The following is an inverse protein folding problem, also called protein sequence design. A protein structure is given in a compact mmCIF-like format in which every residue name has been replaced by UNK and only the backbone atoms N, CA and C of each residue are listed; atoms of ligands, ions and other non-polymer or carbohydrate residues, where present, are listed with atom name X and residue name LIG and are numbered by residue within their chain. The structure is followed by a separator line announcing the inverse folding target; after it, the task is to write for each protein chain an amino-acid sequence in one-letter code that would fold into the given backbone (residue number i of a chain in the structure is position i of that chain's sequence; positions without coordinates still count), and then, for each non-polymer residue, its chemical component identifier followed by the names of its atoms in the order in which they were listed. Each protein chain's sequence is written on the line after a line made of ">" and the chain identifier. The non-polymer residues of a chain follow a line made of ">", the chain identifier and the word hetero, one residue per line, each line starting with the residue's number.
data_IF_324539140961
#
_entry.id   IF_324539140961
#
_cell.length_a   1.000
_cell.length_b   1.000
_cell.length_c   1.000
_cell.angle_alpha   90.00
_cell.angle_beta   90.00
_cell.angle_gamma   90.00
#
_symmetry.space_group_name_H-M   'P 1'
#
loop_
_entity.id
_entity.type
_entity.pdbx_description
1 polymer ?
#
# COMPACT_ATOMS: atom_id res chain seq x y z
N UNK A 1 9.99 -13.79 0.84
CA UNK A 1 8.84 -12.97 1.96
C UNK A 1 8.51 -13.79 2.96
N UNK A 2 8.18 -13.46 3.93
CA UNK A 2 8.05 -13.81 4.85
C UNK A 2 6.09 -14.04 5.47
N UNK A 3 5.35 -14.74 5.31
CA UNK A 3 3.73 -14.14 5.67
C UNK A 3 3.61 -15.07 7.39
N UNK A 4 3.57 -14.38 8.28
CA UNK A 4 2.67 -14.72 9.33
C UNK A 4 1.56 -14.46 9.49
N UNK A 5 0.94 -14.66 10.69
CA UNK A 5 -0.59 -14.22 11.82
C UNK A 5 -0.25 -14.37 12.99
N UNK A 6 -1.11 -13.50 13.01
CA UNK A 6 -1.79 -13.65 15.19
C UNK A 6 -3.08 -13.30 15.08
N UNK A 7 -4.04 -14.36 15.64
CA UNK A 7 -3.43 -15.94 15.79
C UNK A 7 -2.68 -16.54 14.77
N UNK A 8 -1.71 -17.36 15.58
CA UNK A 8 -1.14 -18.95 14.61
C UNK A 8 -2.35 -19.11 13.96
N UNK A 9 -2.01 -19.59 12.78
CA UNK A 9 -2.53 -20.22 11.84
C UNK A 9 -4.30 -19.94 11.04
N UNK A 10 -4.50 -18.12 11.69
CA UNK A 10 -5.50 -17.80 10.94
C UNK A 10 -5.27 -17.25 9.39
N UNK A 11 -6.02 -16.53 8.58
CA UNK A 11 -6.26 -15.89 7.65
C UNK A 11 -5.56 -16.61 6.67
N UNK A 12 -5.72 -17.99 6.35
CA UNK A 12 -5.33 -18.44 5.19
C UNK A 12 -5.39 -18.18 3.83
N UNK A 13 -7.06 -17.93 3.33
CA UNK A 13 -7.25 -16.86 1.90
C UNK A 13 -6.70 -15.95 2.17
N UNK A 14 -6.68 -14.88 3.25
CA UNK A 14 -5.59 -13.92 2.77
C UNK A 14 -4.23 -13.97 2.58
N UNK A 15 -3.37 -15.16 3.56
CA UNK A 15 -2.15 -15.19 3.02
C UNK A 15 -1.98 -16.21 1.73
N UNK A 16 -2.66 -16.88 1.32
CA UNK A 16 -2.68 -17.33 -0.26
C UNK A 16 -2.72 -15.73 -0.94
N UNK A 17 -3.78 -14.38 -1.21
CA UNK A 17 -3.50 -13.24 -1.70
C UNK A 17 -2.53 -12.59 -1.39
N UNK A 18 -2.36 -12.38 -0.43
CA UNK A 18 -0.74 -11.87 -0.10
C UNK A 18 0.83 -12.82 -0.73
N UNK A 19 0.72 -13.69 -1.29
CA UNK A 19 1.58 -14.49 -1.77
C UNK A 19 1.40 -14.35 -3.03
N UNK A 20 0.16 -14.63 -3.93
CA UNK A 20 -0.30 -13.78 -5.28
C UNK A 20 1.03 -12.36 -5.27
N UNK A 21 0.02 -11.45 -4.52
CA UNK A 21 0.99 -9.73 -4.80
C UNK A 21 2.37 -9.92 -4.87
N UNK A 22 2.95 -10.68 -4.03
CA UNK A 22 4.17 -10.54 -3.53
C UNK A 22 4.94 -11.37 -5.00
N UNK A 23 4.61 -12.35 -5.55
CA UNK A 23 4.86 -13.37 -6.57
C UNK A 23 4.72 -12.31 -7.86
N UNK A 24 3.86 -11.73 -7.78
CA UNK A 24 3.37 -10.36 -9.26
C UNK A 24 4.33 -9.58 -8.89
N UNK A 25 5.35 -9.49 -7.74
CA UNK A 25 5.87 -8.26 -7.63
C UNK A 25 7.68 -8.97 -7.22
N UNK A 26 8.02 -10.03 -7.41
CA UNK A 26 9.21 -10.72 -7.44
C UNK A 26 10.06 -9.99 -7.50
N UNK A 27 10.26 -9.11 -9.09
CA UNK A 27 11.63 -8.75 -9.69
C UNK A 27 11.91 -7.73 -8.45
N UNK A 28 11.16 -7.09 -7.78
CA UNK A 28 11.73 -5.90 -7.32
C UNK A 28 11.51 -5.90 -5.68
N UNK A 29 11.67 -6.84 -4.94
CA UNK A 29 11.55 -6.84 -3.60
C UNK A 29 12.89 -7.14 -2.53
N UNK A 30 12.53 -6.10 -1.92
CA UNK A 30 13.87 -6.55 -0.62
C UNK A 30 13.17 -7.23 0.41
N UNK A 31 13.60 -8.20 0.99
CA UNK A 31 13.55 -9.22 2.23
C UNK A 31 12.65 -8.25 3.43
N UNK A 32 10.86 -9.42 3.13
CA UNK A 32 9.82 -8.36 4.18
C UNK A 32 9.77 -9.50 4.56
N UNK A 33 8.81 -9.37 5.68
CA UNK A 33 7.73 -9.75 7.07
C UNK A 33 6.48 -9.11 6.34
N UNK A 34 5.42 -10.27 6.33
CA UNK A 34 3.98 -9.27 6.39
C UNK A 34 3.18 -10.06 7.31
N UNK A 35 2.91 -9.47 8.14
CA UNK A 35 2.31 -9.73 9.63
C UNK A 35 0.60 -9.68 9.39
N UNK A 36 -0.47 -10.47 9.32
CA UNK A 36 -1.46 -10.48 9.44
C UNK A 36 -2.18 -10.56 10.43
N UNK A 37 -1.99 -9.66 11.26
CA UNK A 37 -2.64 -9.19 12.68
C UNK A 37 -4.46 -9.27 13.33
N UNK A 38 -4.74 -9.83 13.63
CA UNK A 38 -6.64 -10.16 14.13
C UNK A 38 -6.96 -9.10 15.11
N UNK A 39 -6.00 -9.21 15.78
CA UNK A 39 -5.74 -7.98 17.09
C UNK A 39 -6.32 -6.82 17.36
N UNK A 40 -7.26 -6.25 18.11
CA UNK A 40 -8.23 -5.23 18.57
C UNK A 40 -7.08 -4.17 19.34
N UNK A 41 -6.94 -2.91 19.51
CA UNK A 41 -6.25 -2.15 19.60
C UNK A 41 -6.92 -0.72 19.40
N UNK A 42 -7.78 -0.79 19.00
CA UNK A 42 -9.00 0.46 19.46
C UNK A 42 -8.43 1.43 20.90
N UNK A 43 -8.33 0.38 21.79
CA UNK A 43 -8.49 1.52 23.32
C UNK A 43 -7.58 0.92 23.34
N UNK A 44 -6.23 0.33 23.22
CA UNK A 44 -5.12 0.49 23.87
C UNK A 44 -3.96 1.59 23.84
N UNK A 45 -4.10 2.38 24.81
CA UNK A 45 -3.28 3.81 24.87
C UNK A 45 -1.35 3.40 25.19
N UNK A 46 -1.00 1.92 25.05
CA UNK A 46 0.20 1.67 25.25
C UNK A 46 0.88 1.00 23.80
N UNK A 47 -0.10 1.09 22.73
CA UNK A 47 0.46 0.78 21.41
C UNK A 47 0.35 2.37 20.72
N UNK A 48 1.51 2.46 19.83
CA UNK A 48 1.27 3.30 18.75
C UNK A 48 -0.56 3.60 17.93
N UNK A 49 -0.42 4.70 17.38
CA UNK A 49 -1.58 5.00 16.69
C UNK A 49 -1.66 4.27 15.01
N UNK A 50 -0.70 3.93 15.10
CA UNK A 50 -0.17 3.16 13.19
C UNK A 50 -1.06 1.48 13.44
N UNK A 51 -1.31 1.05 14.67
CA UNK A 51 -1.92 -0.31 14.81
C UNK A 51 -3.22 -0.14 14.62
N UNK A 52 -3.80 1.30 14.61
CA UNK A 52 -5.01 1.32 14.74
C UNK A 52 -5.74 1.73 13.14
N UNK A 53 -5.01 1.75 12.74
CA UNK A 53 -4.75 2.01 11.00
C UNK A 53 -4.90 0.94 9.95
N UNK A 54 -5.37 0.59 8.70
CA UNK A 54 -5.43 -0.58 8.17
C UNK A 54 -3.63 -1.35 7.92
N UNK A 55 -2.94 -0.66 7.99
CA UNK A 55 -1.69 -0.99 7.37
C UNK A 55 -0.52 0.02 7.63
N UNK A 56 0.62 0.03 8.12
CA UNK A 56 1.95 0.08 7.72
C UNK A 56 2.92 -0.45 7.53
N UNK A 57 3.99 0.25 7.10
CA UNK A 57 5.58 -0.39 6.72
C UNK A 57 6.39 -0.09 7.51
N UNK A 58 7.54 -0.84 8.15
CA UNK A 58 8.45 -0.43 9.30
C UNK A 58 9.27 -0.79 8.58
N UNK A 59 10.98 -0.29 8.64
CA UNK A 59 11.99 -0.62 8.40
C UNK A 59 13.13 -0.44 9.64
N UNK A 60 14.36 -1.10 9.68
CA UNK A 60 15.21 -1.06 10.37
C UNK A 60 15.42 0.24 11.29
N UNK A 61 15.54 1.25 10.57
CA UNK A 61 15.91 2.39 10.86
C UNK A 61 14.73 3.72 11.38
N UNK A 62 13.68 3.25 12.10
CA UNK A 62 12.71 3.17 12.71
C UNK A 62 12.53 2.84 13.93
N UNK A 63 12.44 3.76 14.73
CA UNK A 63 12.41 3.48 16.02
C UNK A 63 10.96 2.35 16.11
N UNK A 64 11.26 1.12 17.57
CA UNK A 64 10.15 0.02 18.04
C UNK A 64 9.57 0.40 19.42
N UNK A 65 8.69 1.10 19.45
CA UNK A 65 8.52 2.21 20.73
C UNK A 65 6.65 1.68 20.84
N UNK A 66 6.25 1.49 22.03
CA UNK A 66 5.04 1.41 21.89
C UNK A 66 4.61 0.21 20.78
N UNK A 67 5.20 -1.23 20.70
CA UNK A 67 4.78 -2.51 19.56
C UNK A 67 4.48 -3.29 20.76
N UNK A 68 3.39 -4.30 20.01
CA UNK A 68 2.78 -5.63 20.50
C UNK A 68 3.51 -6.58 20.41
N UNK A 69 3.68 -7.50 21.58
CA UNK A 69 4.73 -7.67 21.85
C UNK A 69 5.11 -9.18 21.11
N UNK A 70 4.23 -9.71 20.35
CA UNK A 70 4.32 -10.43 18.77
C UNK A 70 5.21 -9.84 17.82
N UNK A 71 4.59 -8.76 17.67
CA UNK A 71 5.27 -7.97 16.41
C UNK A 71 6.87 -7.55 16.78
N UNK A 72 6.85 -7.49 18.18
CA UNK A 72 8.56 -6.39 18.34
C UNK A 72 9.46 -7.99 18.50
N UNK A 73 8.74 -8.92 18.92
CA UNK A 73 9.85 -9.92 19.25
C UNK A 73 9.71 -10.31 17.17
N UNK A 74 9.45 -10.23 16.22
CA UNK A 74 9.57 -10.15 14.18
C UNK A 74 10.84 -8.86 14.45
N UNK A 75 9.95 -8.03 14.85
CA UNK A 75 11.07 -6.86 14.47
C UNK A 75 12.48 -6.74 15.32
N UNK A 76 12.53 -7.73 15.99
CA UNK A 76 14.34 -7.82 16.60
C UNK A 76 14.79 -9.36 15.92
N UNK A 77 13.85 -9.83 14.78
CA UNK A 77 14.79 -10.77 14.23
C UNK A 77 16.10 -10.38 12.95
N UNK A 78 17.15 -11.09 12.96
CA UNK A 78 17.92 -10.65 12.18
C UNK A 78 17.86 -10.21 10.45
N UNK A 79 16.69 -11.42 10.17
CA UNK A 79 15.91 -11.60 9.50
C UNK A 79 14.80 -10.66 8.44
N UNK A 80 14.78 -9.93 9.56
CA UNK A 80 13.52 -8.91 9.36
C UNK A 80 14.05 -7.64 9.12
N UNK A 81 14.09 -7.04 8.23
CA UNK A 81 14.56 -5.67 7.25
C UNK A 81 13.66 -4.92 6.95
N UNK A 82 12.71 -5.31 6.67
CA UNK A 82 11.01 -4.75 6.45
C UNK A 82 9.79 -5.47 6.95
N UNK A 83 9.31 -5.02 7.67
CA UNK A 83 7.98 -5.55 7.94
C UNK A 83 6.67 -4.82 7.48
N UNK A 84 5.52 -5.12 7.20
CA UNK A 84 4.30 -4.94 6.57
C UNK A 84 3.12 -5.42 8.06
N UNK A 85 2.62 -4.62 9.01
CA UNK A 85 1.72 -4.98 9.45
C UNK A 85 0.74 -4.53 8.73
N UNK A 86 -0.31 -5.48 8.83
CA UNK A 86 -2.37 -5.87 8.51
C UNK A 86 -2.91 -5.69 9.39
N UNK A 87 -3.45 -4.59 9.97
CA UNK A 87 -4.71 -4.45 11.10
C UNK A 87 -5.51 -5.82 10.71
N UNK A 88 -6.28 -5.95 11.90
CA UNK A 88 -8.33 -6.73 11.80
C UNK A 88 -8.98 -6.22 10.71
N UNK A 89 -8.44 -4.41 10.78
CA UNK A 89 -9.81 -4.19 9.86
C UNK A 89 -9.70 -4.27 8.69
N UNK A 90 -8.08 -4.15 8.19
CA UNK A 90 -7.78 -4.86 6.53
C UNK A 90 -8.15 -6.06 6.36
N UNK A 91 -7.82 -7.19 7.68
CA UNK A 91 -8.03 -8.33 7.05
C UNK A 91 -9.44 -8.93 7.33
N UNK A 92 -10.56 -8.04 7.50
CA UNK A 92 -12.29 -8.09 7.16
C UNK A 92 -12.47 -7.31 5.76
N UNK A 93 -11.65 -6.95 5.60
CA UNK A 93 -12.17 -5.89 4.04
C UNK A 93 -11.91 -6.58 3.02
N UNK A 94 -12.99 -6.63 2.09
CA UNK A 94 -12.63 -6.73 0.72
C UNK A 94 -11.82 -7.00 0.17
N UNK A 95 -11.05 -8.06 -0.62
CA UNK A 95 -10.21 -8.93 -1.76
C UNK A 95 -9.93 -7.53 -2.16
N UNK A 96 -10.34 -7.01 -3.11
CA UNK A 96 -9.58 -5.53 -3.93
C UNK A 96 -8.79 -4.67 -2.77
N UNK A 97 -9.61 -3.84 -1.48
CA UNK A 97 -8.68 -2.78 -0.75
C UNK A 97 -7.74 -3.84 -0.01
N UNK A 98 -7.87 -5.15 0.26
CA UNK A 98 -6.83 -5.86 0.71
C UNK A 98 -5.53 -5.80 -0.21
N UNK A 99 -5.89 -6.24 -1.55
CA UNK A 99 -4.80 -6.09 -2.22
C UNK A 99 -4.00 -5.05 -2.46
N UNK A 100 -4.85 -3.96 -2.48
CA UNK A 100 -4.22 -2.34 -2.85
C UNK A 100 -3.40 -1.67 -1.09
N UNK A 101 -4.24 -2.30 -0.16
CA UNK A 101 -3.03 -2.27 0.82
C UNK A 101 -2.01 -2.93 1.52
N UNK A 102 -2.12 -4.16 0.57
CA UNK A 102 -0.27 -4.46 0.61
C UNK A 102 0.07 -4.26 -0.27
N UNK A 103 0.24 -4.03 -1.83
CA UNK A 103 0.37 -3.74 -3.38
C UNK A 103 1.36 -2.22 -2.17
N UNK A 104 0.08 -1.30 -1.55
CA UNK A 104 0.62 0.03 -1.20
C UNK A 104 2.03 0.06 -0.17
N UNK A 105 2.09 -0.50 0.54
CA UNK A 105 2.77 -0.87 1.67
C UNK A 105 3.88 -1.45 0.98
N UNK A 106 4.54 -2.36 0.35
CA UNK A 106 5.16 -3.03 -0.85
C UNK A 106 5.65 -1.85 -1.60
N UNK A 107 4.97 -1.18 -1.94
CA UNK A 107 5.82 0.18 -2.85
C UNK A 107 6.59 0.91 -2.16
N UNK A 108 6.46 1.03 -0.73
CA UNK A 108 7.38 2.13 0.38
C UNK A 108 7.93 1.43 0.23
N UNK A 109 8.09 0.04 0.92
CA UNK A 109 9.18 -0.43 1.08
C UNK A 109 10.39 -0.51 -0.34
N UNK A 110 9.68 -0.64 -1.49
CA UNK A 110 10.69 -0.37 -2.69
C UNK A 110 11.20 0.83 -2.61
N UNK A 111 10.56 1.92 -2.56
CA UNK A 111 10.70 3.05 -2.65
C UNK A 111 11.86 3.67 -1.79
N UNK A 112 11.69 2.91 -0.65
CA UNK A 112 12.75 3.26 0.44
C UNK A 112 14.41 2.70 -0.18
N UNK A 113 13.71 1.44 -0.75
CA UNK A 113 15.24 0.70 -0.94
C UNK A 113 15.76 0.89 -2.44
N UNK A 114 15.21 1.02 -3.44
CA UNK A 114 15.48 1.39 -4.85
C UNK A 114 15.73 3.23 -4.81
N UNK A 115 14.94 3.89 -4.12
CA UNK A 115 14.70 5.03 -4.62
C UNK A 115 13.33 4.78 -5.93
N UNK A 116 12.82 6.64 -6.25
CA UNK A 116 11.96 6.15 -7.07
C UNK A 116 12.25 7.62 -8.08
N UNK A 117 11.84 7.86 -9.22
CA UNK A 117 12.09 9.43 -9.74
C UNK A 117 10.15 10.14 -9.33
N UNK A 118 10.27 10.91 -8.61
CA UNK A 118 9.57 11.42 -8.21
C UNK A 118 9.13 13.13 -9.34
N UNK A 119 9.79 13.18 -10.66
CA UNK A 119 9.90 14.40 -10.87
C UNK A 119 8.65 14.13 -12.14
N UNK A 120 8.36 13.30 -12.71
CA UNK A 120 7.92 13.16 -13.65
C UNK A 120 5.88 13.10 -13.02
N UNK A 121 6.08 12.16 -12.67
CA UNK A 121 5.00 12.04 -11.35
C UNK A 121 4.71 13.67 -10.82
N UNK A 122 5.31 14.20 -10.35
CA UNK A 122 5.24 15.55 -9.70
C UNK A 122 4.73 16.44 -10.70
N UNK A 123 4.90 16.21 -12.18
CA UNK A 123 4.41 17.51 -13.30
C UNK A 123 3.49 16.97 -13.79
N UNK A 124 3.09 15.61 -13.96
CA UNK A 124 1.71 15.35 -14.28
C UNK A 124 0.26 15.60 -13.25
N UNK A 125 1.13 14.96 -12.49
CA UNK A 125 -0.44 15.24 -11.29
C UNK A 125 -0.50 16.78 -10.58
N UNK A 126 0.54 17.49 -11.16
CA UNK A 126 0.40 19.39 -10.67
C UNK A 126 -0.46 19.88 -12.32
N UNK A 127 -0.27 19.46 -13.09
CA UNK A 127 -1.30 19.55 -14.56
C UNK A 127 -2.64 19.03 -14.25
N UNK A 128 -2.55 17.87 -13.47
CA UNK A 128 -4.22 17.27 -13.46
C UNK A 128 -5.01 18.07 -12.74
N UNK A 129 -4.34 18.34 -11.43
CA UNK A 129 -4.76 19.25 -9.82
C UNK A 129 -5.67 20.40 -10.67
N UNK A 130 -5.32 21.11 -12.11
CA UNK A 130 -5.63 22.07 -12.45
C UNK A 130 -6.56 22.15 -13.44
N UNK A 131 -6.91 20.71 -13.65
CA UNK A 131 -8.41 20.31 -13.93
C UNK A 131 -9.74 20.83 -13.66
N UNK A 132 -10.75 21.46 -13.63
CA UNK A 132 -11.76 21.75 -13.13
C UNK A 132 -12.57 20.52 -12.20
N UNK A 133 -12.99 19.13 -12.46
CA UNK A 133 -13.26 18.67 -11.96
C UNK A 133 -12.22 17.79 -10.46
N UNK A 134 -11.08 18.59 -10.99
CA UNK A 134 -9.96 17.86 -9.97
C UNK A 134 -9.36 19.03 -8.85
N UNK A 135 -9.55 20.16 -8.85
CA UNK A 135 -9.43 21.58 -8.23
C UNK A 135 -9.58 21.44 -6.91
N UNK A 136 -10.81 20.97 -6.67
CA UNK A 136 -11.59 20.31 -5.40
C UNK A 136 -10.88 19.33 -4.67
N UNK A 137 -10.01 18.25 -5.26
CA UNK A 137 -9.60 17.43 -4.82
C UNK A 137 -8.40 18.15 -4.04
N UNK A 138 -7.87 18.15 -2.10
CA UNK A 138 -6.67 18.80 -2.16
C UNK A 138 -5.98 18.62 -2.59
N UNK A 139 -4.85 19.72 -3.09
CA UNK A 139 -3.59 19.83 -3.43
C UNK A 139 -2.70 18.89 -3.04
N UNK A 140 -2.59 18.46 -1.87
CA UNK A 140 -2.13 17.11 -1.48
C UNK A 140 -1.99 16.95 -0.26
N UNK A 141 -2.99 15.80 0.58
CA UNK A 141 -2.24 15.54 1.71
C UNK A 141 -1.22 14.42 1.15
N UNK A 142 -1.33 13.56 0.07
CA UNK A 142 -0.41 12.80 -0.35
C UNK A 142 0.49 13.05 -0.85
N UNK A 143 1.67 13.26 -0.60
CA UNK A 143 3.24 12.85 -0.94
C UNK A 143 3.41 12.68 -2.63
N UNK A 144 4.70 12.93 -3.46
CA UNK A 144 4.67 12.11 -4.73
C UNK A 144 4.42 10.78 -4.39
N UNK A 145 5.12 10.43 -3.28
CA UNK A 145 5.77 8.92 -2.78
C UNK A 145 4.21 8.36 -2.80
N UNK A 146 3.09 8.81 -1.32
CA UNK A 146 1.83 8.21 -1.65
C UNK A 146 1.25 8.10 -3.11
N UNK A 147 1.59 9.06 -3.76
CA UNK A 147 0.40 9.07 -5.11
C UNK A 147 1.19 7.60 -5.98
N UNK A 148 2.99 7.87 -6.25
CA UNK A 148 3.35 6.25 -6.26
C UNK A 148 2.31 5.04 -6.05
N UNK A 149 2.82 5.23 -4.86
CA UNK A 149 2.11 3.69 -3.96
C UNK A 149 0.46 3.51 -4.64
N UNK A 150 -0.43 4.66 -4.62
CA UNK A 150 -1.61 4.92 -4.83
C UNK A 150 -1.60 3.89 -6.32
N UNK A 151 -1.17 4.71 -7.32
CA UNK A 151 -1.03 4.05 -8.73
C UNK A 151 -0.62 2.83 -8.93
N UNK A 152 0.61 2.12 -8.29
CA UNK A 152 1.55 1.18 -8.36
C UNK A 152 -0.43 -0.01 -7.72
N UNK A 153 -0.79 0.23 -6.51
CA UNK A 153 -1.78 -0.24 -5.95
C UNK A 153 -3.05 -0.85 -6.91
N UNK A 154 -3.07 0.20 -7.31
CA UNK A 154 -4.58 0.21 -8.33
C UNK A 154 -4.15 -0.51 -9.66
N UNK A 155 -2.96 -0.87 -10.42
CA UNK A 155 -2.10 -1.24 -10.82
C UNK A 155 -2.43 -2.97 -10.66
N UNK A 156 -1.70 -3.08 -9.26
CA UNK A 156 -1.75 -4.49 -9.00
C UNK A 156 -2.99 -5.47 -8.73
N UNK A 157 -3.81 -4.58 -8.29
CA UNK A 157 -5.05 -5.07 -7.98
C UNK A 157 -5.99 -5.28 -9.49
N UNK A 158 -5.72 -4.27 -10.21
CA UNK A 158 -6.64 -4.53 -11.52
C UNK A 158 -5.80 -5.65 -12.68
N UNK A 159 -4.40 -6.25 -12.27
CA UNK A 159 -3.26 -7.40 -12.39
C UNK A 159 -3.66 -8.52 -12.16
N UNK A 160 -3.83 -8.33 -11.11
CA UNK A 160 -4.28 -9.72 -9.82
C UNK A 160 -5.92 -10.31 -10.13
N UNK A 161 -6.97 -9.13 -9.59
CA UNK A 161 -8.44 -9.66 -9.81
C UNK A 161 -8.88 -9.48 -11.12
N UNK A 162 -8.23 -8.50 -11.71
CA UNK A 162 -8.96 -8.01 -13.49
C UNK A 162 -9.36 -6.94 -13.04
N UNK A 163 -9.58 -5.95 -14.01
CA UNK A 163 -10.31 -4.00 -14.25
C UNK A 163 -11.55 -3.94 -13.77
N UNK A 164 -12.37 -5.10 -14.07
CA UNK A 164 -13.91 -5.30 -13.85
C UNK A 164 -14.42 -5.11 -12.53
N UNK A 165 -14.10 -5.87 -11.51
CA UNK A 165 -13.56 -6.21 -9.80
C UNK A 165 -13.19 -4.34 -9.63
N UNK A 166 -12.39 -4.05 -9.61
CA UNK A 166 -11.18 -2.83 -9.40
C UNK A 166 -12.34 -1.56 -9.58
N UNK A 167 -12.78 -1.32 -10.83
CA UNK A 167 -13.96 -0.54 -11.35
C UNK A 167 -14.84 -0.14 -10.77
N UNK A 168 -15.79 -1.85 -10.25
CA UNK A 168 -17.25 -2.05 -9.38
C UNK A 168 -16.36 -1.11 -7.90
N UNK A 169 -15.42 -1.51 -7.44
CA UNK A 169 -14.78 -1.41 -5.96
C UNK A 169 -14.82 -0.21 -6.03
N UNK A 170 -14.68 1.14 -7.15
CA UNK A 170 -13.85 2.78 -6.68
C UNK A 170 -15.14 3.14 -7.01
N UNK A 171 -16.85 2.87 -7.73
CA UNK A 171 -17.53 3.39 -8.11
C UNK A 171 -18.80 3.13 -6.78
N UNK A 172 -18.46 2.01 -6.34
CA UNK A 172 -19.19 2.06 -4.62
C UNK A 172 -18.46 2.38 -3.66
N UNK A 173 -17.48 2.78 -3.96
CA UNK A 173 -16.87 2.72 -2.23
C UNK A 173 -15.52 3.61 -2.26
N UNK A 174 -15.03 4.74 -1.66
CA UNK A 174 -14.53 5.65 -1.47
C UNK A 174 -12.96 4.68 -0.62
N UNK A 175 -11.80 5.08 -1.58
CA UNK A 175 -10.50 4.90 -0.18
C UNK A 175 -10.20 5.43 0.49
N UNK A 176 -9.80 5.22 1.58
CA UNK A 176 -10.04 5.44 2.86
C UNK A 176 -8.87 6.73 3.19
N UNK A 177 -8.13 6.77 2.50
CA UNK A 177 -7.08 7.70 2.17
C UNK A 177 -7.38 8.94 1.66
N UNK A 178 -8.41 9.02 0.89
CA UNK A 178 -9.06 10.30 -0.10
C UNK A 178 -10.90 9.88 -0.11
N UNK A 179 -11.77 9.89 0.44
CA UNK A 179 -12.92 9.92 0.76
C UNK A 179 -13.39 11.25 -0.45
N UNK A 180 -13.08 10.78 -1.84
CA UNK A 180 -13.47 11.60 -2.47
C UNK A 180 -14.01 11.12 -3.89
N UNK A 181 -15.08 10.74 -4.60
CA UNK A 181 -15.16 10.48 -6.26
C UNK A 181 -14.52 10.64 -6.75
N UNK A 182 -14.19 11.96 -7.53
CA UNK A 182 -13.28 12.02 -8.08
C UNK A 182 -11.95 11.35 -7.96
N UNK A 183 -11.70 11.01 -6.86
CA UNK A 183 -10.18 10.59 -6.17
C UNK A 183 -9.93 9.50 -7.28
N UNK A 184 -10.83 8.66 -7.13
CA UNK A 184 -10.84 7.61 -8.52
C UNK A 184 -10.19 7.84 -9.75
N UNK A 185 -11.37 8.76 -10.25
CA UNK A 185 -11.23 9.43 -11.56
C UNK A 185 -9.46 9.77 -11.88
N UNK A 186 -8.91 10.68 -10.95
CA UNK A 186 -8.04 11.29 -10.48
C UNK A 186 -6.80 10.30 -11.02
N UNK A 187 -6.82 9.45 -10.08
CA UNK A 187 -5.72 8.20 -10.15
C UNK A 187 -5.71 7.57 -11.56
N UNK A 188 -6.98 7.03 -12.23
CA UNK A 188 -7.03 6.62 -13.40
C UNK A 188 -6.08 7.40 -14.41
N UNK A 189 -6.64 8.57 -14.17
CA UNK A 189 -5.71 9.46 -15.58
C UNK A 189 -4.60 10.12 -15.07
N UNK A 190 -4.02 9.77 -13.83
CA UNK A 190 -2.85 10.03 -13.54
C UNK A 190 -1.74 8.79 -14.43
N UNK A 191 -2.36 7.33 -14.08
CA UNK A 191 -2.11 6.29 -14.24
C UNK A 191 -1.47 6.09 -15.75
N UNK A 192 -2.90 6.86 -16.70
CA UNK A 192 -2.82 7.08 -18.01
C UNK A 192 -1.65 7.89 -18.71
N UNK A 193 -1.42 8.97 -17.78
CA UNK A 193 -0.94 9.85 -18.37
C UNK A 193 0.57 9.92 -17.87
N UNK A 194 1.06 8.52 -17.03
CA UNK A 194 2.51 8.04 -16.64
C UNK A 194 2.48 6.80 -17.58
N UNK A 195 1.93 6.38 -17.99
CA UNK A 195 2.33 5.73 -18.99
C UNK A 195 2.53 6.26 -20.42
N UNK A 196 1.99 7.42 -20.59
CA UNK A 196 2.06 7.98 -21.93
C UNK A 196 3.41 8.84 -21.80
N UNK A 197 3.87 8.81 -20.92
CA UNK A 197 5.55 9.98 -20.54
C UNK A 197 6.70 8.69 -20.40
N UNK A 198 6.67 7.68 -21.11
CA UNK A 198 8.08 6.44 -20.17
C UNK A 198 8.06 6.46 -18.49
N UNK A 199 7.24 6.69 -17.90
CA UNK A 199 6.89 6.72 -16.15
C UNK A 199 7.67 5.34 -16.09
N UNK A 200 6.92 4.01 -16.60
CA UNK A 200 7.57 2.64 -16.07
C UNK A 200 8.48 2.59 -16.39
N UNK A 201 9.15 3.01 -17.72
CA UNK A 201 10.71 2.64 -18.56
C UNK A 201 11.87 2.94 -17.35
N UNK A 202 11.72 4.58 -16.70
CA UNK A 202 12.56 5.14 -15.82
C UNK A 202 12.80 3.85 -14.40
N UNK A 203 11.35 3.57 -13.95
CA UNK A 203 11.65 2.67 -12.79
C UNK A 203 11.74 0.97 -12.97
N UNK A 204 11.57 0.43 -14.28
CA UNK A 204 12.31 -0.63 -14.44
C UNK A 204 13.36 -1.01 -14.39
N UNK A 205 14.48 -0.05 -15.04
CA UNK A 205 16.05 -0.44 -14.99
C UNK A 205 17.12 0.56 -14.51
N UNK A 206 16.47 0.33 -13.05
CA UNK A 206 17.54 0.64 -12.11
C UNK A 206 17.30 0.19 -11.28
#
# INVERSE_FOLDING_TARGET
>A
MEILSYPKHSFSDQKILVRQIADFLEPEYSPSHVVLDGGNYSDDATVLDEFRDFAFSWNRDRPKDRVPSHVLGLMNEDLCRNLIWLSRRALEEEEVLLVWIVAHELRHIYQGAKGFSSDALRRVSRDLWRQAEFRALPSSPLGVAELDAEIFAMQTASSILGPAPVTEFLERRLLPRCPRKSYALFLQRLEVACRGNDYQAVNRLS
#
